data_IF_195782649059
#
_entry.id   IF_195782649059
#
_cell.length_a   1.000
_cell.length_b   1.000
_cell.length_c   1.000
_cell.angle_alpha   90.00
_cell.angle_beta   90.00
_cell.angle_gamma   90.00
#
_symmetry.space_group_name_H-M   'P 1'
#
loop_
_entity.id
_entity.type
_entity.pdbx_description
1 polymer ?
#
# COMPACT_ATOMS: atom_id res chain seq x y z
N UNK A 1 3.06 3.52 -9.54
CA UNK A 1 2.41 3.18 -8.64
C UNK A 1 3.48 3.43 -7.72
N UNK A 2 3.71 4.90 -6.86
CA UNK A 2 4.75 5.66 -6.50
C UNK A 2 4.51 4.95 -5.00
N UNK A 3 5.82 3.56 -4.90
CA UNK A 3 6.15 3.44 -3.61
C UNK A 3 6.62 4.42 -2.63
N UNK A 4 6.59 4.95 -1.29
CA UNK A 4 6.93 6.00 -0.98
C UNK A 4 8.07 5.25 0.10
N UNK A 5 8.71 5.97 -1.34
CA UNK A 5 10.35 5.20 -0.33
C UNK A 5 11.03 6.85 0.34
N UNK A 6 11.13 6.28 1.79
CA UNK A 6 11.27 6.57 3.49
C UNK A 6 10.95 5.92 4.34
N UNK A 7 9.71 5.04 4.32
CA UNK A 7 9.12 4.90 5.38
C UNK A 7 10.09 3.88 5.35
N UNK A 8 10.88 3.47 6.92
CA UNK A 8 10.99 2.21 7.11
C UNK A 8 10.64 1.10 7.42
N UNK A 9 10.32 0.40 6.40
CA UNK A 9 9.97 -1.68 6.66
C UNK A 9 8.65 -1.98 7.00
N UNK A 10 8.34 -1.18 8.29
CA UNK A 10 7.10 -1.95 9.07
C UNK A 10 5.86 -1.26 8.57
N UNK A 11 6.16 -0.15 7.85
CA UNK A 11 4.62 0.25 7.49
C UNK A 11 4.59 1.22 5.90
N UNK A 12 3.33 0.66 5.56
CA UNK A 12 3.44 1.31 3.56
C UNK A 12 2.30 2.11 4.18
N UNK A 13 2.81 3.76 3.75
CA UNK A 13 2.63 4.97 3.18
C UNK A 13 1.44 4.91 2.19
N UNK A 14 0.14 5.60 1.88
CA UNK A 14 -0.74 5.38 0.98
C UNK A 14 -0.87 7.36 1.01
N UNK A 15 -0.67 7.71 -0.45
CA UNK A 15 -0.87 9.06 -0.83
C UNK A 15 -2.10 9.46 -1.37
N UNK A 16 -3.03 10.53 -1.05
CA UNK A 16 -3.81 10.88 -1.89
C UNK A 16 -2.60 11.40 -3.13
N UNK A 17 -3.32 10.93 -4.63
CA UNK A 17 -2.55 11.53 -5.72
C UNK A 17 -2.70 13.25 -6.41
N UNK A 18 -4.40 13.49 -5.99
CA UNK A 18 -4.41 15.26 -5.90
C UNK A 18 -4.14 15.56 -5.14
N UNK A 19 -3.44 15.42 -3.71
CA UNK A 19 -2.96 16.28 -2.51
C UNK A 19 -1.63 15.39 -2.12
N UNK A 20 -0.23 15.17 -2.89
CA UNK A 20 0.57 14.70 -2.76
C UNK A 20 1.58 15.09 -1.71
N UNK A 21 0.98 16.56 -1.45
CA UNK A 21 2.18 16.74 -0.34
C UNK A 21 1.47 16.79 1.50
N UNK A 22 0.23 16.16 0.96
CA UNK A 22 -0.34 15.65 2.38
C UNK A 22 -0.18 14.97 3.18
N UNK A 23 -0.46 14.65 4.39
CA UNK A 23 -0.67 13.09 5.08
C UNK A 23 -1.05 11.95 4.28
N UNK A 24 0.30 10.99 4.87
CA UNK A 24 -0.16 9.57 4.30
C UNK A 24 -0.72 9.01 5.31
N UNK A 25 -2.02 8.04 4.66
CA UNK A 25 -2.49 6.97 5.60
C UNK A 25 -0.84 5.51 5.76
N UNK A 26 -0.99 5.69 7.00
CA UNK A 26 -0.32 4.52 7.02
C UNK A 26 -0.82 2.98 7.18
N UNK A 27 -0.23 2.22 6.51
CA UNK A 27 -0.65 0.40 6.98
C UNK A 27 0.24 -0.14 7.35
N UNK A 28 0.20 -0.90 8.49
CA UNK A 28 1.26 -2.21 8.63
C UNK A 28 1.78 -3.09 7.18
N UNK A 29 3.23 -3.59 7.21
CA UNK A 29 3.85 -3.79 5.91
C UNK A 29 2.59 -5.17 6.03
N UNK A 30 2.86 -6.12 6.78
CA UNK A 30 2.50 -7.22 6.91
C UNK A 30 0.88 -8.12 6.51
N UNK A 31 -0.29 -6.72 7.28
CA UNK A 31 -1.72 -6.76 6.43
C UNK A 31 -1.68 -6.25 5.00
N UNK A 32 -1.00 -4.89 4.64
CA UNK A 32 -0.78 -5.06 3.51
C UNK A 32 -0.66 -6.10 2.46
N UNK A 33 0.37 -7.05 2.41
CA UNK A 33 0.73 -7.83 2.04
C UNK A 33 0.08 -8.66 1.63
N UNK A 34 -0.60 -8.98 2.80
CA UNK A 34 -1.41 -10.15 2.45
C UNK A 34 -2.99 -9.80 1.94
N UNK A 35 -3.68 -8.62 2.05
CA UNK A 35 -4.31 -7.94 1.19
C UNK A 35 -4.39 -7.62 -0.34
N UNK A 36 -2.92 -7.29 -0.63
CA UNK A 36 -3.00 -7.73 -1.61
C UNK A 36 -2.66 -8.87 -2.65
N UNK A 37 -1.79 -9.65 -1.70
CA UNK A 37 -2.25 -11.22 -1.78
C UNK A 37 -3.44 -11.93 -2.45
N UNK A 38 -4.19 -11.50 -1.63
CA UNK A 38 -6.10 -12.06 -1.59
C UNK A 38 -6.03 -11.27 -3.25
N UNK A 39 -6.07 -9.87 -3.21
CA UNK A 39 -6.85 -9.30 -4.54
C UNK A 39 -6.14 -9.71 -5.50
N UNK A 40 -4.88 -10.59 -5.60
CA UNK A 40 -4.53 -11.09 -7.29
C UNK A 40 -4.90 -12.42 -7.31
N UNK A 41 -5.28 -12.82 -6.02
CA UNK A 41 -5.82 -14.65 -6.11
C UNK A 41 -6.87 -14.55 -6.34
N UNK A 42 -8.04 -13.63 -6.48
CA UNK A 42 -9.23 -13.81 -6.38
C UNK A 42 -9.39 -13.35 -8.20
N UNK A 43 -8.18 -12.66 -8.31
CA UNK A 43 -8.30 -12.06 -9.85
C UNK A 43 -7.77 -13.18 -11.07
N UNK A 44 -6.89 -14.05 -10.41
CA UNK A 44 -6.65 -15.05 -11.28
C UNK A 44 -7.49 -16.86 -11.00
N UNK A 45 -8.82 -16.18 -10.88
CA UNK A 45 -9.92 -17.41 -10.86
C UNK A 45 -10.53 -17.24 -11.84
N UNK A 46 -10.29 -18.31 -12.79
CA UNK A 46 -10.85 -18.47 -14.04
C UNK A 46 -12.21 -18.24 -14.30
#
# INVERSE_FOLDING_TARGET
MEVADGFRGAVVPVRDSKVPYGAALCFEAAPWAAFIGELKAERHRP
#
